data_IF_793036279723
#
_entry.id   IF_793036279723
#
_cell.length_a   1.000
_cell.length_b   1.000
_cell.length_c   1.000
_cell.angle_alpha   90.00
_cell.angle_beta   90.00
_cell.angle_gamma   90.00
#
_symmetry.space_group_name_H-M   'P 1'
#
loop_
_entity.id
_entity.type
_entity.pdbx_description
1 polymer ?
#
# COMPACT_ATOMS: atom_id res chain seq x y z
N UNK A 1 1.34 -43.37 6.16
CA UNK A 1 2.12 -42.85 5.62
C UNK A 1 0.83 -41.83 4.91
N UNK A 2 1.29 -40.36 5.18
CA UNK A 2 0.15 -38.82 5.02
C UNK A 2 0.86 -38.79 3.34
N UNK A 3 -0.64 -38.49 2.63
CA UNK A 3 -0.26 -38.26 1.48
C UNK A 3 0.47 -36.93 1.57
N UNK A 4 1.54 -37.18 0.27
CA UNK A 4 2.36 -35.69 -0.08
C UNK A 4 1.29 -34.57 -0.93
N UNK A 5 0.64 -33.74 -0.06
CA UNK A 5 -0.12 -32.66 -1.06
C UNK A 5 1.10 -32.12 -2.06
N UNK A 6 0.96 -32.15 -3.00
CA UNK A 6 1.30 -31.88 -4.68
C UNK A 6 1.34 -29.71 -3.87
N UNK A 7 3.03 -29.76 -4.20
CA UNK A 7 2.80 -28.36 -3.56
C UNK A 7 2.67 -27.64 -5.21
N UNK A 8 2.02 -27.60 -6.22
CA UNK A 8 1.43 -26.85 -7.04
C UNK A 8 0.38 -26.37 -7.06
N UNK A 9 -0.80 -26.99 -6.33
CA UNK A 9 -2.25 -26.46 -6.16
C UNK A 9 -2.13 -24.97 -5.61
N UNK A 10 -0.95 -24.91 -4.67
CA UNK A 10 -1.07 -23.41 -3.95
C UNK A 10 -0.99 -22.43 -4.25
N UNK A 11 0.13 -22.96 -5.74
CA UNK A 11 0.38 -21.44 -6.70
C UNK A 11 -0.74 -20.61 -7.18
N UNK A 12 -0.83 -21.35 -7.86
CA UNK A 12 -2.06 -21.10 -8.75
C UNK A 12 -3.20 -20.32 -8.09
N UNK A 13 -3.75 -20.81 -6.49
CA UNK A 13 -4.78 -20.19 -5.87
C UNK A 13 -4.20 -18.86 -5.73
N UNK A 14 -3.33 -18.58 -5.11
CA UNK A 14 -2.64 -17.60 -4.79
C UNK A 14 -2.39 -16.60 -5.72
N UNK A 15 -2.30 -16.74 -7.15
CA UNK A 15 -2.37 -15.95 -8.34
C UNK A 15 -3.04 -15.20 -8.25
N UNK A 16 -4.55 -16.24 -7.89
CA UNK A 16 -5.45 -15.69 -8.77
C UNK A 16 -6.24 -14.85 -7.57
N UNK A 17 -6.09 -15.11 -6.26
CA UNK A 17 -6.25 -14.02 -5.19
C UNK A 17 -5.75 -12.81 -5.25
N UNK A 18 -4.46 -12.94 -5.66
CA UNK A 18 -3.70 -11.40 -5.73
C UNK A 18 -4.24 -10.72 -6.96
N UNK A 19 -4.32 -11.11 -8.18
CA UNK A 19 -5.03 -10.20 -9.28
C UNK A 19 -6.51 -9.99 -8.97
N UNK A 20 -7.31 -10.97 -8.04
CA UNK A 20 -8.72 -10.28 -7.52
C UNK A 20 -8.39 -9.23 -6.68
N UNK A 21 -7.00 -8.66 -5.72
CA UNK A 21 -7.21 -7.83 -4.95
C UNK A 21 -6.38 -6.76 -5.62
N UNK A 22 -5.73 -6.66 -6.71
CA UNK A 22 -5.21 -5.93 -7.65
C UNK A 22 -6.35 -5.15 -7.76
N UNK A 23 -7.24 -5.68 -8.38
CA UNK A 23 -8.64 -5.71 -9.66
C UNK A 23 -9.45 -4.52 -8.13
N UNK A 24 -10.01 -4.83 -7.49
CA UNK A 24 -10.46 -4.61 -6.68
C UNK A 24 -10.18 -3.14 -5.77
N UNK A 25 -9.09 -3.25 -5.23
CA UNK A 25 -7.90 -1.84 -5.12
C UNK A 25 -7.81 -0.93 -5.82
N UNK A 26 -7.71 -1.32 -7.21
CA UNK A 26 -8.03 -0.60 -8.20
C UNK A 26 -9.67 0.33 -8.64
N UNK A 27 -10.43 -0.40 -8.84
CA UNK A 27 -11.48 0.05 -9.12
C UNK A 27 -12.21 0.96 -7.60
N UNK A 28 -12.12 0.82 -6.04
CA UNK A 28 -11.76 1.17 -5.21
C UNK A 28 -11.09 2.70 -5.27
N UNK A 29 -9.75 2.48 -6.02
CA UNK A 29 -9.24 4.12 -6.00
C UNK A 29 -9.17 4.57 -6.57
N UNK A 30 -10.03 4.25 -8.27
CA UNK A 30 -10.93 4.92 -9.40
C UNK A 30 -12.26 5.68 -8.91
N UNK A 31 -12.77 5.07 -7.91
CA UNK A 31 -13.76 5.59 -7.16
C UNK A 31 -13.46 6.94 -6.58
N UNK A 32 -12.74 6.88 -5.49
CA UNK A 32 -12.39 7.91 -4.73
C UNK A 32 -11.44 8.90 -5.52
N UNK A 33 -10.90 8.93 -6.17
CA UNK A 33 -9.96 9.58 -7.49
C UNK A 33 -10.89 10.26 -8.12
N UNK A 34 -11.86 9.74 -9.22
CA UNK A 34 -12.93 10.54 -9.84
C UNK A 34 -13.58 11.17 -9.12
N UNK A 35 -14.40 10.87 -7.88
CA UNK A 35 -14.75 11.62 -6.70
C UNK A 35 -14.43 12.58 -6.27
N UNK A 36 -12.61 12.93 -5.86
CA UNK A 36 -11.68 13.96 -5.75
C UNK A 36 -11.88 14.70 -6.81
N UNK A 37 -11.32 14.15 -8.02
CA UNK A 37 -10.47 15.26 -9.13
C UNK A 37 -11.39 15.72 -9.61
N UNK A 38 -12.96 15.18 -9.95
CA UNK A 38 -14.03 15.30 -11.15
C UNK A 38 -13.72 14.71 -12.09
N UNK A 39 -13.19 13.57 -12.68
CA UNK A 39 -12.81 12.49 -13.31
C UNK A 39 -13.65 11.54 -13.78
N UNK A 40 -13.29 10.29 -14.82
CA UNK A 40 -14.45 9.85 -14.87
C UNK A 40 -13.61 8.43 -15.94
N UNK A 41 -12.35 7.93 -15.36
CA UNK A 41 -11.43 7.02 -15.09
C UNK A 41 -11.99 5.46 -14.88
N UNK A 42 -12.45 4.08 -16.15
CA UNK A 42 -12.63 3.35 -15.79
C UNK A 42 -12.06 1.93 -16.11
N UNK A 43 -12.01 0.93 -15.06
CA UNK A 43 -10.96 -0.16 -15.26
C UNK A 43 -11.28 -0.53 -16.22
N UNK A 44 -10.15 -1.06 -16.99
CA UNK A 44 -10.24 -2.01 -18.15
C UNK A 44 -10.22 -3.59 -17.98
N UNK A 45 -9.19 -3.70 -17.39
CA UNK A 45 -8.25 -4.99 -17.08
C UNK A 45 -7.22 -4.84 -16.36
N UNK A 46 -6.41 -6.11 -15.69
CA UNK A 46 -5.46 -6.50 -15.14
C UNK A 46 -4.09 -6.75 -16.17
N UNK A 47 -3.15 -5.82 -15.59
CA UNK A 47 -1.91 -5.99 -16.63
C UNK A 47 -1.44 -7.05 -16.74
N UNK A 48 -0.37 -7.66 -18.14
CA UNK A 48 0.35 -9.04 -17.88
C UNK A 48 1.51 -8.58 -17.34
N UNK A 49 1.99 -9.28 -16.54
CA UNK A 49 3.65 -9.23 -15.87
C UNK A 49 4.20 -9.47 -16.71
N UNK A 50 4.15 -10.58 -17.63
CA UNK A 50 5.37 -11.49 -18.73
C UNK A 50 5.51 -10.33 -19.98
N UNK A 51 4.45 -9.04 -20.28
CA UNK A 51 4.48 -7.88 -21.61
C UNK A 51 5.28 -6.37 -20.54
N UNK A 52 5.74 -6.93 -19.25
CA UNK A 52 5.93 -5.54 -18.09
C UNK A 52 4.96 -4.65 -18.12
N UNK A 53 3.32 -4.71 -18.20
CA UNK A 53 2.30 -3.93 -17.88
C UNK A 53 2.36 -3.87 -16.68
N UNK A 54 1.99 -2.58 -16.32
CA UNK A 54 1.03 -2.00 -14.91
C UNK A 54 0.28 -3.26 -14.33
N UNK A 55 0.09 -2.95 -13.10
CA UNK A 55 -0.97 -3.62 -12.50
C UNK A 55 -2.53 -3.81 -13.05
N UNK A 56 -2.16 -2.60 -13.34
CA UNK A 56 -4.36 -2.22 -14.24
C UNK A 56 -4.10 -1.19 -15.33
N UNK A 57 -4.86 -1.65 -16.28
CA UNK A 57 -5.68 -0.69 -17.20
C UNK A 57 -6.63 -0.03 -17.49
N UNK A 58 -6.79 1.21 -17.44
CA UNK A 58 -7.82 1.75 -17.49
C UNK A 58 -8.31 2.47 -18.32
N UNK A 59 -9.22 3.32 -18.88
CA UNK A 59 -10.04 4.44 -19.41
C UNK A 59 -9.06 5.54 -19.93
N UNK A 60 -9.00 6.08 -20.89
CA UNK A 60 -8.06 7.16 -21.17
C UNK A 60 -6.68 7.04 -21.21
N UNK A 61 -6.33 6.14 -22.06
CA UNK A 61 -5.17 5.22 -21.36
C UNK A 61 -4.13 5.56 -20.21
N UNK A 62 -5.02 5.78 -19.05
CA UNK A 62 -4.57 5.44 -17.67
C UNK A 62 -4.25 4.21 -17.10
N UNK A 63 -2.73 4.09 -16.70
CA UNK A 63 -2.35 2.73 -16.32
C UNK A 63 -2.10 2.75 -14.57
N UNK A 64 -2.00 2.23 -13.91
CA UNK A 64 -2.25 2.08 -12.40
C UNK A 64 -1.12 0.87 -12.40
N UNK A 65 0.00 1.14 -11.46
CA UNK A 65 0.57 0.31 -10.82
C UNK A 65 -0.01 0.15 -9.19
N UNK A 66 0.08 -1.04 -8.77
CA UNK A 66 -0.08 -1.48 -7.41
C UNK A 66 0.96 -1.97 -6.48
N UNK A 67 1.35 -1.37 -5.80
CA UNK A 67 2.26 -1.88 -4.41
C UNK A 67 1.41 -2.09 -3.20
N UNK A 68 1.20 -3.02 -2.55
CA UNK A 68 1.30 -3.27 -1.00
C UNK A 68 2.21 -2.44 0.05
N UNK A 69 1.94 -1.68 1.09
CA UNK A 69 3.17 -1.44 1.69
C UNK A 69 2.96 -2.45 3.24
N UNK A 70 3.75 -2.90 3.38
CA UNK A 70 4.20 -3.75 4.47
C UNK A 70 5.08 -3.66 5.34
N UNK A 71 4.73 -2.92 6.41
CA UNK A 71 6.25 -3.64 7.52
C UNK A 71 6.05 -4.78 7.40
N UNK A 72 7.12 -5.05 6.56
CA UNK A 72 8.10 -6.07 6.09
C UNK A 72 7.26 -7.37 5.96
N UNK A 73 7.88 -8.16 4.73
CA UNK A 73 7.54 -9.93 4.94
C UNK A 73 7.53 -11.11 6.12
N UNK A 74 8.32 -10.81 6.58
CA UNK A 74 8.75 -11.16 8.11
C UNK A 74 7.84 -10.67 9.34
N UNK A 75 7.84 -9.29 9.00
CA UNK A 75 6.87 -8.66 9.75
C UNK A 75 5.50 -9.15 9.51
N UNK A 76 4.92 -9.26 8.30
CA UNK A 76 3.65 -9.24 8.69
C UNK A 76 2.79 -10.52 9.16
N UNK A 77 3.43 -11.21 9.46
CA UNK A 77 3.36 -12.47 10.82
C UNK A 77 3.70 -11.81 11.80
N UNK A 78 4.70 -10.95 12.06
CA UNK A 78 5.17 -10.29 13.46
C UNK A 78 4.34 -9.38 13.79
N UNK A 79 3.82 -8.58 12.72
CA UNK A 79 2.71 -7.63 12.81
C UNK A 79 1.65 -7.42 13.30
N UNK A 80 0.76 -8.89 13.14
CA UNK A 80 -0.15 -9.27 13.77
C UNK A 80 -0.24 -9.33 15.24
N UNK A 81 0.64 -10.06 15.56
CA UNK A 81 1.64 -10.26 17.31
C UNK A 81 1.59 -8.96 17.52
N UNK A 82 2.43 -7.93 16.84
CA UNK A 82 2.92 -7.13 17.88
C UNK A 82 2.40 -5.71 17.65
N UNK A 83 1.43 -5.53 16.46
CA UNK A 83 0.28 -4.94 16.67
C UNK A 83 -1.14 -4.96 17.54
N UNK A 84 -1.62 -6.54 18.09
CA UNK A 84 -2.02 -7.14 18.96
C UNK A 84 -1.32 -6.90 20.18
N UNK A 85 0.12 -6.15 20.32
CA UNK A 85 0.69 -6.28 21.59
C UNK A 85 0.45 -4.50 21.96
N UNK A 86 0.58 -3.69 20.93
CA UNK A 86 0.92 -2.21 20.78
C UNK A 86 -0.44 -1.60 21.06
N UNK A 87 -1.32 -2.49 20.71
CA UNK A 87 -2.89 -2.18 20.93
C UNK A 87 -3.11 -2.22 22.27
N UNK A 88 -3.00 -3.59 22.97
CA UNK A 88 -3.16 -4.40 24.07
C UNK A 88 -2.44 -3.51 25.20
N UNK A 89 -0.91 -2.85 25.06
CA UNK A 89 -0.16 -1.92 25.57
C UNK A 89 -0.99 -0.88 25.85
N UNK A 90 -1.52 -0.26 25.00
CA UNK A 90 -1.79 1.49 24.66
C UNK A 90 -3.24 0.98 25.23
N UNK A 91 -3.92 0.46 25.41
CA UNK A 91 -5.51 -0.11 25.88
C UNK A 91 -5.25 -0.55 27.48
N UNK A 92 -3.80 -0.89 28.06
CA UNK A 92 -3.95 -1.30 29.28
C UNK A 92 -3.15 0.20 29.85
N UNK A 93 -3.45 0.92 29.32
CA UNK A 93 -2.95 1.89 30.34
C UNK A 93 -3.46 2.98 31.12
N UNK A 94 -4.59 2.09 32.27
CA UNK A 94 -5.42 2.42 33.00
C UNK A 94 -4.27 2.62 34.31
N UNK A 95 -2.90 1.86 33.91
CA UNK A 95 -2.35 1.55 35.22
C UNK A 95 -0.55 2.18 35.04
N UNK A 96 -0.57 3.96 35.46
CA UNK A 96 1.14 3.96 35.89
C UNK A 96 2.00 3.43 35.43
N UNK A 97 2.17 4.13 34.20
CA UNK A 97 4.03 4.24 33.64
C UNK A 97 4.35 5.29 32.79
N UNK A 98 5.14 6.16 33.26
CA UNK A 98 5.64 7.30 33.54
C UNK A 98 5.86 7.57 31.79
N UNK A 99 5.25 9.03 31.20
CA UNK A 99 5.09 9.50 29.51
C UNK A 99 6.05 9.35 28.90
N UNK A 100 7.28 8.52 29.11
CA UNK A 100 8.51 8.92 28.35
C UNK A 100 8.42 7.89 26.86
N UNK A 101 8.45 6.73 27.85
CA UNK A 101 8.62 5.18 26.96
C UNK A 101 7.31 5.22 25.37
N UNK A 102 6.57 6.16 25.96
CA UNK A 102 5.18 5.72 25.02
C UNK A 102 5.06 6.55 23.87
N UNK A 103 6.22 8.03 24.33
CA UNK A 103 6.71 8.66 22.45
C UNK A 103 7.70 7.91 22.05
N UNK A 104 8.53 7.38 22.07
CA UNK A 104 9.34 6.46 21.70
C UNK A 104 9.15 5.61 20.70
N UNK A 105 8.01 4.35 21.24
CA UNK A 105 7.42 3.48 20.33
C UNK A 105 6.65 4.24 19.26
N UNK A 106 5.68 5.32 18.95
CA UNK A 106 4.76 6.13 18.56
C UNK A 106 6.15 6.70 17.19
N UNK A 107 6.84 7.13 17.54
CA UNK A 107 8.03 7.68 16.51
C UNK A 107 8.46 6.56 15.91
N UNK A 108 8.92 5.16 16.57
CA UNK A 108 9.48 4.15 15.74
C UNK A 108 8.65 3.61 14.76
N UNK A 109 7.26 3.76 14.60
CA UNK A 109 6.10 2.84 14.03
C UNK A 109 6.35 4.05 13.05
N UNK A 110 6.30 5.14 13.20
CA UNK A 110 5.89 6.50 11.71
C UNK A 110 7.71 6.19 10.99
N UNK A 111 8.48 6.29 12.04
CA UNK A 111 9.61 5.87 11.18
C UNK A 111 9.62 4.83 10.25
N UNK A 112 9.54 3.31 10.99
CA UNK A 112 8.96 2.17 9.70
C UNK A 112 8.04 2.46 8.76
N UNK A 113 6.49 2.52 9.22
CA UNK A 113 6.20 3.22 7.97
C UNK A 113 6.53 3.97 6.94
N UNK A 114 7.08 5.49 7.10
CA UNK A 114 7.93 6.26 6.37
C UNK A 114 9.39 5.17 5.59
N UNK A 115 9.91 4.67 6.09
CA UNK A 115 10.89 3.54 5.49
C UNK A 115 10.23 2.40 4.41
N UNK A 116 9.46 2.14 4.94
CA UNK A 116 8.85 1.14 4.12
C UNK A 116 7.83 1.52 2.67
N UNK A 117 7.36 3.17 3.01
CA UNK A 117 6.79 3.93 1.84
C UNK A 117 7.85 3.88 0.80
N UNK A 118 8.53 4.50 1.16
CA UNK A 118 10.14 5.03 0.50
C UNK A 118 10.80 3.68 -0.06
N UNK A 119 10.96 3.10 0.65
CA UNK A 119 11.20 1.52 0.01
C UNK A 119 10.52 0.99 -1.28
N UNK A 120 9.36 1.18 -1.08
CA UNK A 120 8.54 0.42 -1.84
C UNK A 120 8.03 1.29 -3.12
N UNK A 121 8.17 3.00 -2.88
CA UNK A 121 8.25 3.57 -4.43
C UNK A 121 9.54 3.80 -4.84
N UNK A 122 10.40 3.45 -4.01
CA UNK A 122 12.11 3.21 -5.01
C UNK A 122 11.99 2.21 -5.51
N UNK A 123 11.57 1.15 -5.16
CA UNK A 123 11.55 0.10 -6.15
C UNK A 123 10.75 0.16 -7.43
N UNK A 124 9.86 0.33 -6.88
CA UNK A 124 8.66 1.10 -8.18
C UNK A 124 9.22 1.38 -9.16
N UNK A 125 9.96 2.68 -8.88
CA UNK A 125 10.75 4.07 -9.74
C UNK A 125 11.90 3.06 -10.62
N UNK A 126 12.25 2.17 -9.96
CA UNK A 126 13.61 1.32 -10.93
C UNK A 126 12.89 0.20 -12.01
N UNK A 127 11.73 0.02 -11.87
CA UNK A 127 11.12 -0.45 -13.20
C UNK A 127 11.12 -0.11 -13.91
N UNK A 128 11.07 -0.84 -15.11
CA UNK A 128 10.32 -0.78 -16.24
C UNK A 128 8.93 -0.81 -16.99
N UNK A 129 8.09 0.01 -17.33
CA UNK A 129 6.97 -0.37 -17.35
C UNK A 129 6.24 -0.17 -19.11
N UNK A 130 5.80 -1.14 -19.73
CA UNK A 130 5.45 -1.45 -20.85
C UNK A 130 3.76 -0.22 -20.85
N UNK A 131 3.59 0.80 -20.81
CA UNK A 131 2.50 1.48 -21.50
C UNK A 131 2.28 2.83 -22.48
N UNK A 132 1.27 3.34 -22.78
CA UNK A 132 1.72 4.07 -24.06
C UNK A 132 0.55 5.79 -23.24
N UNK A 133 0.52 5.53 -21.99
CA UNK A 133 -0.42 6.96 -21.35
C UNK A 133 0.26 7.16 -20.11
N UNK A 134 -0.46 7.81 -19.70
CA UNK A 134 -0.30 7.89 -17.98
C UNK A 134 -0.13 6.95 -17.00
N UNK A 135 1.02 6.68 -16.33
CA UNK A 135 1.55 5.87 -15.40
C UNK A 135 1.23 6.36 -13.55
N UNK A 136 0.35 5.86 -12.73
CA UNK A 136 0.16 6.17 -11.43
C UNK A 136 0.89 5.18 -10.53
N UNK A 137 1.46 5.75 -10.02
CA UNK A 137 1.51 4.47 -8.43
C UNK A 137 0.39 4.69 -7.51
N UNK A 138 -0.03 3.59 -6.92
CA UNK A 138 -0.80 3.36 -5.45
C UNK A 138 0.02 2.29 -4.91
N UNK A 139 0.04 2.84 -3.31
CA UNK A 139 0.58 2.17 -2.38
C UNK A 139 -0.55 2.37 -1.46
N UNK A 140 -0.63 0.78 -1.15
CA UNK A 140 -2.01 0.49 -0.51
C UNK A 140 -1.31 0.00 0.74
N UNK A 141 -1.94 0.10 1.77
CA UNK A 141 -2.33 -0.18 3.42
C UNK A 141 -3.23 -0.45 3.78
N UNK A 142 -3.30 -2.08 3.66
CA UNK A 142 -4.53 -2.86 3.87
C UNK A 142 -4.64 -3.34 5.44
N UNK A 143 -3.86 -2.57 6.57
CA UNK A 143 -3.88 -3.05 7.89
C UNK A 143 -5.04 -1.98 8.16
N UNK A 144 -4.66 -0.85 8.00
CA UNK A 144 -5.71 0.52 8.53
C UNK A 144 -5.43 1.19 10.12
N UNK A 145 -4.01 0.81 10.08
CA UNK A 145 -2.94 1.16 11.37
C UNK A 145 -2.20 2.23 11.25
N UNK A 146 -2.24 3.01 10.39
CA UNK A 146 -1.83 4.18 9.81
C UNK A 146 -2.89 5.24 10.51
N UNK A 147 -2.33 5.83 11.27
CA UNK A 147 -3.00 7.42 11.69
C UNK A 147 -2.36 8.36 11.21
N UNK A 148 -4.09 9.42 10.89
CA UNK A 148 -3.96 10.86 9.97
C UNK A 148 -2.45 11.26 10.63
N UNK A 149 -2.08 11.75 11.51
CA UNK A 149 -0.82 12.56 12.08
C UNK A 149 0.53 11.92 11.43
N UNK A 150 0.75 10.53 11.33
CA UNK A 150 1.61 9.43 10.65
C UNK A 150 1.80 9.83 9.11
N UNK A 151 0.68 10.11 8.19
CA UNK A 151 0.49 9.79 6.84
C UNK A 151 0.74 11.99 6.89
N UNK A 152 0.79 12.43 7.82
CA UNK A 152 0.56 14.11 7.66
C UNK A 152 2.40 14.31 8.16
N UNK A 153 2.77 13.45 8.69
CA UNK A 153 4.37 13.39 9.11
C UNK A 153 5.09 13.00 7.85
N UNK A 154 4.69 12.22 7.05
CA UNK A 154 4.91 11.23 6.12
C UNK A 154 4.88 12.39 4.57
N UNK A 155 3.70 13.17 4.59
CA UNK A 155 3.91 14.17 3.40
C UNK A 155 4.39 15.54 3.47
N UNK A 156 5.24 16.16 4.90
CA UNK A 156 5.76 16.94 5.21
C UNK A 156 7.36 16.28 5.37
N UNK A 157 7.55 15.60 5.85
CA UNK A 157 9.04 15.61 5.93
C UNK A 157 9.38 14.02 6.16
N UNK A 158 9.11 12.79 6.48
CA UNK A 158 9.36 11.73 5.74
C UNK A 158 9.61 11.56 4.33
N UNK A 159 9.49 12.14 3.44
CA UNK A 159 9.60 11.59 1.87
C UNK A 159 11.50 11.32 1.70
N UNK A 160 11.53 10.14 0.98
CA UNK A 160 13.00 10.11 1.02
C UNK A 160 13.02 9.34 -0.54
N UNK A 161 12.38 9.57 -1.62
CA UNK A 161 12.24 9.04 -2.56
C UNK A 161 12.45 10.29 -3.73
N UNK A 162 12.57 10.02 -5.67
CA UNK A 162 12.54 10.65 -6.39
C UNK A 162 12.27 10.16 -7.22
N UNK A 163 10.82 10.76 -7.48
CA UNK A 163 9.68 10.43 -9.08
C UNK A 163 9.78 10.75 -10.05
N UNK A 164 10.71 9.20 -11.00
CA UNK A 164 11.29 9.59 -12.28
C UNK A 164 9.89 9.16 -13.45
N UNK A 165 9.24 8.19 -13.47
CA UNK A 165 8.39 7.70 -13.72
C UNK A 165 6.79 7.36 -13.89
N UNK A 166 6.23 7.90 -12.58
CA UNK A 166 5.16 7.87 -12.04
C UNK A 166 4.86 9.39 -12.42
N UNK A 167 3.50 9.96 -12.92
CA UNK A 167 2.70 10.96 -13.27
C UNK A 167 2.30 11.33 -11.79
N UNK A 168 1.59 10.80 -11.29
CA UNK A 168 0.84 10.44 -10.01
C UNK A 168 1.67 9.68 -9.12
N UNK A 169 1.53 9.64 -7.30
CA UNK A 169 2.01 8.85 -6.94
C UNK A 169 1.20 9.26 -5.52
N UNK A 170 0.09 8.33 -5.35
CA UNK A 170 -0.80 7.84 -4.83
C UNK A 170 -0.58 7.17 -3.42
N UNK A 171 -0.72 7.30 -2.12
CA UNK A 171 -1.09 6.20 -0.62
C UNK A 171 -2.58 5.97 -0.62
N UNK A 172 -3.24 5.08 -0.56
CA UNK A 172 -4.75 4.60 -0.07
C UNK A 172 -4.53 3.62 1.16
N UNK A 173 -5.33 4.22 1.74
CA UNK A 173 -5.67 3.73 3.85
C UNK A 173 -6.96 3.25 3.23
N UNK A 174 -7.06 2.06 4.33
CA UNK A 174 -8.50 1.75 4.69
C UNK A 174 -8.32 2.16 5.85
N UNK A 175 -9.35 2.93 6.32
CA UNK A 175 -9.95 3.47 8.11
C UNK A 175 -11.50 2.87 8.03
N UNK A 176 -11.73 2.46 8.77
CA UNK A 176 -13.03 2.03 9.64
C UNK A 176 -13.54 1.88 8.81
N UNK A 177 -13.13 0.88 7.65
CA UNK A 177 -14.15 0.48 6.49
C UNK A 177 -14.53 1.30 5.15
N UNK A 178 -13.84 2.60 5.41
CA UNK A 178 -13.60 3.28 4.42
C UNK A 178 -12.21 3.32 3.35
N UNK A 179 -12.51 3.93 2.52
CA UNK A 179 -10.65 3.95 1.62
C UNK A 179 -10.61 5.87 1.52
N UNK A 180 -9.44 6.20 1.88
CA UNK A 180 -8.76 7.27 1.69
C UNK A 180 -8.22 7.48 0.83
N UNK A 181 -7.36 8.38 0.12
CA UNK A 181 -6.39 8.54 -0.89
C UNK A 181 -5.74 9.88 -0.42
N UNK A 182 -4.08 9.67 -0.77
CA UNK A 182 -3.67 10.63 0.07
C UNK A 182 -2.69 11.17 -1.41
N UNK A 183 -2.50 12.25 -1.95
CA UNK A 183 -1.52 12.31 -3.10
C UNK A 183 -0.13 12.64 -2.49
N UNK A 184 0.77 11.74 -2.86
CA UNK A 184 2.45 11.79 -2.17
C UNK A 184 3.04 12.59 -3.16
N UNK A 185 3.32 12.76 -4.69
CA UNK A 185 3.95 13.18 -5.40
C UNK A 185 3.06 13.23 -6.64
N UNK A 186 3.77 14.67 -7.30
CA UNK A 186 2.81 14.70 -8.77
C UNK A 186 4.31 15.53 -9.40
N UNK A 187 4.27 14.72 -10.91
CA UNK A 187 5.50 14.92 -12.53
C UNK A 187 4.45 16.45 -13.01
#
# INVERSE_FOLDING_TARGET
MLPKKSIKEDRNGREIDYKISEKETCKVFLKEYNKKNKEDYHFISIGDPIKEEPSCICTDNLYIEITPVYYNKDEAKATWGLVKLMKKRAKNNHNNRKNKDKKDCLTVATQMFCDSLNERINNKNEKKYNHNGKLFLIVEEGVGLTEKEAVEYYINQGKKFSNNIFGEIWLMLQLAGHHKIYLLDKK
#
